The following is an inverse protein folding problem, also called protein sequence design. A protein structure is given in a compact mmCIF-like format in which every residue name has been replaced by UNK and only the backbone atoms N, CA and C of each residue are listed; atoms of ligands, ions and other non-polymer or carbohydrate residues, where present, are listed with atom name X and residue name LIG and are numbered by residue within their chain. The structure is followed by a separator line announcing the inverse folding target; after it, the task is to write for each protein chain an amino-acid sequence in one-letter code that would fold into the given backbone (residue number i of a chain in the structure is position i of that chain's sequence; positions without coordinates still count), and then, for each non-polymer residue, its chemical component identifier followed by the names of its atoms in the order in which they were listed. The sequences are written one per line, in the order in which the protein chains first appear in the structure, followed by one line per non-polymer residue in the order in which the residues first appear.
data_IF_694143341217
#
_entry.id   IF_694143341217
#
_cell.length_a   1.000
_cell.length_b   1.000
_cell.length_c   1.000
_cell.angle_alpha   90.00
_cell.angle_beta   90.00
_cell.angle_gamma   90.00
#
_symmetry.space_group_name_H-M   'P 1'
#
loop_
_entity.id
_entity.type
_entity.pdbx_description
1 polymer ?
#
# COMPACT_ATOMS: atom_id res chain seq x y z
N UNK A 1 -6.95 -32.60 -13.54
CA UNK A 1 -6.80 -31.07 -13.92
C UNK A 1 -6.48 -30.75 -12.37
N UNK A 2 -5.27 -29.42 -13.02
CA UNK A 2 -4.57 -29.05 -11.92
C UNK A 2 -6.06 -27.71 -11.26
N UNK A 3 -6.70 -27.85 -10.08
CA UNK A 3 -7.26 -26.93 -9.46
C UNK A 3 -7.17 -25.55 -10.00
N UNK A 4 -7.30 -24.82 -10.41
CA UNK A 4 -7.34 -23.28 -10.46
C UNK A 4 -7.62 -22.60 -9.63
N UNK A 5 -7.00 -22.31 -8.66
CA UNK A 5 -7.11 -21.48 -7.52
C UNK A 5 -7.40 -20.27 -7.57
N UNK A 6 -8.71 -19.91 -7.80
CA UNK A 6 -8.91 -18.67 -8.53
C UNK A 6 -7.97 -17.64 -7.12
N UNK A 7 -7.52 -16.94 -7.42
CA UNK A 7 -6.81 -16.08 -6.66
C UNK A 7 -7.19 -14.83 -6.20
N UNK A 8 -7.83 -14.28 -5.28
CA UNK A 8 -8.78 -13.07 -4.94
C UNK A 8 -8.16 -11.91 -5.68
N UNK A 9 -8.72 -11.11 -6.50
CA UNK A 9 -8.28 -10.18 -7.39
C UNK A 9 -8.22 -9.00 -5.81
N UNK A 10 -7.18 -8.92 -5.38
CA UNK A 10 -6.89 -7.97 -4.48
C UNK A 10 -6.78 -6.70 -4.81
N UNK A 11 -7.46 -5.61 -4.57
CA UNK A 11 -7.57 -3.93 -5.41
C UNK A 11 -6.85 -3.28 -4.25
N UNK A 12 -6.07 -3.47 -2.93
CA UNK A 12 -5.95 -3.28 -2.24
C UNK A 12 -5.11 -4.28 -1.10
N UNK A 13 -3.90 -3.62 -0.63
CA UNK A 13 -2.59 -4.39 0.38
C UNK A 13 -2.57 -3.44 0.99
N UNK A 14 -2.81 -3.35 2.36
CA UNK A 14 -2.21 -3.13 3.77
C UNK A 14 -1.50 -3.79 4.37
N UNK A 15 -0.25 -3.17 4.69
CA UNK A 15 0.67 -3.70 5.58
C UNK A 15 1.31 -2.94 6.44
N UNK A 16 2.10 -3.54 7.61
CA UNK A 16 2.96 -3.09 8.43
C UNK A 16 4.49 -2.51 7.72
N UNK A 17 5.37 -1.52 7.91
CA UNK A 17 6.66 -1.10 7.38
C UNK A 17 7.70 -2.07 8.35
N UNK A 18 7.39 -2.32 9.50
CA UNK A 18 8.61 -2.78 10.39
C UNK A 18 7.96 -4.01 10.57
N UNK A 19 8.29 -5.41 9.55
CA UNK A 19 8.15 -6.61 9.64
C UNK A 19 9.78 -7.39 10.10
N UNK A 20 9.75 -8.79 10.93
CA UNK A 20 10.84 -9.33 10.85
C UNK A 20 11.31 -10.16 9.32
N UNK A 21 12.19 -9.82 9.08
CA UNK A 21 12.33 -10.00 7.87
C UNK A 21 12.55 -9.71 6.56
N UNK A 22 11.37 -9.05 6.42
CA UNK A 22 11.34 -8.15 4.85
C UNK A 22 10.26 -6.65 5.52
N UNK A 23 10.60 -5.46 4.69
CA UNK A 23 10.25 -4.19 5.63
C UNK A 23 8.78 -4.02 4.19
N UNK A 24 7.83 -3.38 4.79
CA UNK A 24 6.46 -3.29 3.92
C UNK A 24 6.72 -2.30 2.24
N UNK A 25 8.48 -1.43 2.69
CA UNK A 25 8.52 -1.13 1.40
C UNK A 25 8.86 -2.12 0.38
N UNK A 26 10.13 -2.96 0.58
CA UNK A 26 10.43 -4.03 0.06
C UNK A 26 9.05 -5.05 -0.49
N UNK A 27 8.23 -5.49 0.44
CA UNK A 27 6.85 -5.74 0.01
C UNK A 27 5.75 -5.23 -1.26
N UNK A 28 5.89 -4.09 -0.82
CA UNK A 28 5.24 -2.87 -1.41
C UNK A 28 5.61 -2.69 -2.74
N UNK A 29 7.15 -3.01 -3.32
CA UNK A 29 7.83 -2.94 -4.29
C UNK A 29 7.52 -4.53 -5.14
N UNK A 30 7.92 -5.33 -4.57
CA UNK A 30 7.47 -6.80 -5.14
C UNK A 30 5.97 -6.96 -5.98
N UNK A 31 5.13 -6.33 -4.63
CA UNK A 31 3.74 -6.74 -4.92
C UNK A 31 3.27 -5.68 -6.11
N UNK A 32 3.77 -4.74 -6.38
CA UNK A 32 3.49 -4.19 -7.35
C UNK A 32 4.73 -4.28 -8.65
N UNK A 33 5.56 -4.84 -8.52
CA UNK A 33 5.98 -5.83 -9.83
C UNK A 33 5.30 -6.24 -10.56
N UNK A 34 4.57 -7.22 -9.97
CA UNK A 34 3.71 -8.22 -10.20
C UNK A 34 2.10 -7.96 -10.55
N UNK A 35 2.02 -6.68 -9.82
CA UNK A 35 0.36 -5.63 -10.15
C UNK A 35 0.70 -4.26 -10.18
N UNK A 36 1.17 -3.68 -11.07
CA UNK A 36 1.46 -2.56 -11.25
C UNK A 36 0.07 -2.13 -10.82
N UNK A 37 -0.94 -1.83 -11.05
CA UNK A 37 -2.23 -1.42 -10.85
C UNK A 37 -2.93 -1.87 -8.99
N UNK A 38 -2.31 -2.47 -8.44
CA UNK A 38 -2.37 -2.31 -7.06
C UNK A 38 -2.06 -1.57 -6.04
N UNK A 39 -3.08 -1.16 -4.87
CA UNK A 39 -3.10 0.35 -4.31
C UNK A 39 -2.18 -0.47 -2.75
N UNK A 40 -1.42 0.65 -2.43
CA UNK A 40 -0.78 -0.08 -1.07
C UNK A 40 -0.57 0.81 0.01
N UNK A 41 -1.29 0.54 0.69
CA UNK A 41 -1.34 1.32 2.54
C UNK A 41 -0.17 0.43 3.79
N UNK A 42 0.94 1.25 3.51
CA UNK A 42 1.96 1.40 4.59
C UNK A 42 1.90 1.89 5.92
N UNK A 43 0.99 0.76 6.70
CA UNK A 43 1.59 1.81 8.62
C UNK A 43 2.90 1.86 8.84
N UNK A 44 3.33 3.37 9.04
CA UNK A 44 4.41 3.51 9.81
C UNK A 44 4.59 4.07 11.26
N UNK A 45 5.72 3.62 11.68
CA UNK A 45 5.75 3.95 12.93
C UNK A 45 6.91 4.98 13.32
N UNK A 46 7.19 5.15 14.08
CA UNK A 46 8.10 6.37 14.35
C UNK A 46 9.62 6.75 13.78
N UNK A 47 9.79 5.71 13.27
CA UNK A 47 11.14 5.16 12.60
C UNK A 47 11.21 5.07 11.56
N UNK A 48 10.03 5.49 10.64
CA UNK A 48 10.27 5.29 9.41
C UNK A 48 10.04 6.02 7.96
N UNK A 49 10.90 7.21 8.56
CA UNK A 49 10.97 8.34 7.81
C UNK A 49 12.22 8.32 6.47
N UNK A 50 12.90 7.33 6.74
CA UNK A 50 13.71 6.78 5.65
C UNK A 50 13.25 5.97 4.25
N UNK A 51 12.13 4.89 4.91
CA UNK A 51 11.28 4.49 3.76
C UNK A 51 10.10 4.91 3.33
N UNK A 52 10.02 5.83 4.05
CA UNK A 52 9.10 7.20 3.38
C UNK A 52 9.81 7.78 1.67
N UNK A 53 10.54 8.43 2.23
CA UNK A 53 11.60 8.78 1.38
C UNK A 53 11.37 7.53 0.18
N UNK A 54 12.40 6.88 0.09
CA UNK A 54 12.16 5.77 -1.11
C UNK A 54 11.05 5.59 -1.80
N UNK A 55 9.78 5.48 -1.17
CA UNK A 55 8.24 5.26 -1.55
C UNK A 55 7.41 6.25 -2.00
N UNK A 56 8.12 7.62 -1.82
CA UNK A 56 7.09 8.97 -2.18
C UNK A 56 7.22 8.90 -3.24
N UNK A 57 8.00 8.04 -4.48
CA UNK A 57 7.96 8.13 -5.91
C UNK A 57 6.95 7.15 -6.61
N UNK A 58 6.93 6.22 -5.59
CA UNK A 58 6.10 5.06 -5.92
C UNK A 58 4.47 5.48 -5.83
N UNK A 59 3.94 5.58 -7.11
CA UNK A 59 2.26 6.22 -7.26
C UNK A 59 1.14 5.40 -6.92
N UNK A 60 0.48 5.46 -6.23
CA UNK A 60 -0.36 4.51 -5.53
C UNK A 60 0.12 3.85 -4.43
N UNK A 61 1.19 4.01 -3.74
CA UNK A 61 1.54 3.78 -2.36
C UNK A 61 1.09 4.96 -1.26
N UNK A 62 0.28 4.49 -0.44
CA UNK A 62 -0.38 5.21 1.28
C UNK A 62 0.33 5.13 2.03
N UNK A 63 0.55 5.95 2.81
CA UNK A 63 1.56 5.90 4.39
C UNK A 63 -0.15 5.91 5.10
N UNK A 64 0.04 5.41 6.12
CA UNK A 64 -0.83 5.64 7.70
C UNK A 64 -0.02 5.35 8.66
N UNK A 65 0.10 6.65 9.28
CA UNK A 65 1.10 6.82 10.74
C UNK A 65 0.75 6.18 11.83
N UNK A 66 1.66 5.79 12.55
CA UNK A 66 1.23 5.18 13.78
C UNK A 66 1.19 6.00 14.88
N UNK A 67 0.30 6.31 15.64
CA UNK A 67 -0.98 5.77 16.28
C UNK A 67 -2.19 6.11 15.42
N UNK A 68 -3.22 5.55 14.75
CA UNK A 68 -3.71 5.36 14.19
C UNK A 68 -5.76 5.02 14.61
N UNK A 69 -6.44 6.13 14.25
CA UNK A 69 -8.13 5.35 14.67
C UNK A 69 -8.44 4.43 13.84
N UNK A 70 -9.58 3.46 13.95
CA UNK A 70 -10.02 2.61 12.72
C UNK A 70 -10.81 3.35 11.69
N UNK A 71 -11.35 4.76 12.48
CA UNK A 71 -12.23 5.43 11.08
C UNK A 71 -11.23 6.09 10.60
N UNK A 72 -9.83 6.81 11.06
CA UNK A 72 -8.71 6.88 10.26
C UNK A 72 -7.93 6.01 8.84
N UNK A 73 -8.41 4.51 9.18
CA UNK A 73 -7.80 3.41 8.59
C UNK A 73 -9.15 3.12 7.68
N UNK A 74 -10.41 3.15 7.88
CA UNK A 74 -11.54 2.79 6.88
C UNK A 74 -11.92 4.00 5.92
N UNK A 75 -11.69 5.86 6.71
CA UNK A 75 -11.41 6.71 5.43
C UNK A 75 -10.53 6.65 4.42
N UNK A 76 -9.05 6.15 4.86
CA UNK A 76 -8.22 5.90 4.20
C UNK A 76 -8.43 4.85 3.05
N UNK A 77 -8.84 3.81 3.55
CA UNK A 77 -9.06 2.78 2.60
C UNK A 77 -10.09 3.18 1.70
N UNK A 78 -11.40 3.76 1.82
CA UNK A 78 -12.47 4.44 0.87
C UNK A 78 -11.85 5.56 0.22
N UNK A 79 -10.83 6.04 0.48
CA UNK A 79 -10.61 7.39 -0.39
C UNK A 79 -9.81 7.01 -1.42
N UNK A 80 -9.07 5.17 -0.74
CA UNK A 80 -7.49 4.94 -2.20
C UNK A 80 -8.24 4.09 -3.11
N UNK A 81 -9.58 3.23 -2.31
CA UNK A 81 -10.41 2.50 -3.49
C UNK A 81 -11.70 3.53 -4.29
N UNK A 82 -11.98 4.51 -4.08
CA UNK A 82 -12.75 5.55 -4.66
C UNK A 82 -12.23 6.45 -5.07
N UNK A 83 -11.15 7.34 -5.00
CA UNK A 83 -10.34 7.90 -5.49
C UNK A 83 -9.80 7.79 -6.63
N UNK A 84 -9.57 6.73 -7.02
CA UNK A 84 -8.68 6.50 -8.26
C UNK A 84 -9.19 5.62 -9.48
N UNK A 85 -10.35 6.63 -9.44
CA UNK A 85 -11.06 6.88 -11.06
C UNK A 85 -10.06 8.39 -11.35
N UNK A 86 -8.88 8.57 -11.51
CA UNK A 86 -7.87 9.23 -12.07
C UNK A 86 -7.32 10.34 -11.80
N UNK A 87 -6.22 10.46 -11.21
CA UNK A 87 -5.08 11.19 -11.09
C UNK A 87 -3.79 11.16 -11.50
N UNK A 88 -3.67 11.04 -12.85
CA UNK A 88 -2.39 11.75 -13.07
C UNK A 88 -2.02 12.71 -13.05
N UNK A 89 -0.73 13.28 -12.62
CA UNK A 89 -0.01 14.43 -12.97
C UNK A 89 -0.54 15.71 -13.39
N UNK A 90 0.04 16.72 -12.76
CA UNK A 90 0.00 18.35 -13.16
C UNK A 90 -0.44 19.12 -12.38
N UNK A 91 0.71 19.94 -11.53
CA UNK A 91 0.96 21.17 -11.49
C UNK A 91 2.43 21.03 -11.01
#
# INVERSE_FOLDING_TARGET
MPSCATIPISDLLVSDMVMRGMDGATLARLVRAERPAIRVILMSGYSDDISRGELADLPGVHFLPKPFSLDVLAGLVRDVLTGDRGSGGGD
#
